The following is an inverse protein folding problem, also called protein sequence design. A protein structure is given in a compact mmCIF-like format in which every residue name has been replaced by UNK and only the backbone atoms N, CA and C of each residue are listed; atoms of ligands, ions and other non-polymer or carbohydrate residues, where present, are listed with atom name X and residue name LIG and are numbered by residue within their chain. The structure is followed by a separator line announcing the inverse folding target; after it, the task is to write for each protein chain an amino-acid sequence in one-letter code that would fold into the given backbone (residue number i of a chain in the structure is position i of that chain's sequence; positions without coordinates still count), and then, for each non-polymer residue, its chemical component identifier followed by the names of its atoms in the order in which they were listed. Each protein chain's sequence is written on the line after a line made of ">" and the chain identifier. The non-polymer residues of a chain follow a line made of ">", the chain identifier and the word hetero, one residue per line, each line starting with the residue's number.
data_IF_797192696726
#
_entry.id   IF_797192696726
#
_cell.length_a   1.000
_cell.length_b   1.000
_cell.length_c   1.000
_cell.angle_alpha   90.00
_cell.angle_beta   90.00
_cell.angle_gamma   90.00
#
_symmetry.space_group_name_H-M   'P 1'
#
loop_
_entity.id
_entity.type
_entity.pdbx_description
1 polymer ?
#
# COMPACT_ATOMS: atom_id res chain seq x y z
N UNK A 1 -29.48 -31.24 23.26
CA UNK A 1 -29.08 -30.37 23.49
C UNK A 1 -29.50 -28.76 22.07
N UNK A 2 -30.92 -29.19 21.42
CA UNK A 2 -31.41 -28.65 20.02
C UNK A 2 -33.18 -27.72 19.96
N UNK A 3 -33.28 -27.71 21.43
CA UNK A 3 -34.49 -27.05 21.07
C UNK A 3 -34.42 -25.34 21.71
N UNK A 4 -33.73 -25.28 22.17
CA UNK A 4 -33.37 -23.63 22.58
C UNK A 4 -33.39 -22.65 21.26
N UNK A 5 -32.57 -23.09 20.62
CA UNK A 5 -32.58 -22.20 19.26
C UNK A 5 -33.67 -21.79 18.02
N UNK A 6 -34.46 -22.62 18.39
CA UNK A 6 -35.41 -22.24 17.01
C UNK A 6 -36.59 -21.44 18.13
N UNK A 7 -36.73 -21.22 19.14
CA UNK A 7 -37.83 -20.29 19.61
C UNK A 7 -37.29 -18.64 19.87
N UNK A 8 -36.25 -18.31 19.45
CA UNK A 8 -35.53 -16.96 19.29
C UNK A 8 -36.04 -16.49 18.03
N UNK A 9 -36.13 -17.10 16.79
CA UNK A 9 -36.36 -16.87 15.25
C UNK A 9 -38.05 -16.33 15.34
N UNK A 10 -38.61 -16.73 15.69
CA UNK A 10 -40.42 -15.86 15.90
C UNK A 10 -40.42 -14.88 16.57
N UNK A 11 -40.05 -14.29 17.13
CA UNK A 11 -40.40 -13.17 17.83
C UNK A 11 -39.95 -11.72 17.51
N UNK A 12 -39.97 -10.97 16.34
CA UNK A 12 -39.95 -10.19 15.93
C UNK A 12 -40.16 -9.87 14.61
N UNK A 13 -41.37 -9.65 14.38
CA UNK A 13 -42.29 -9.26 13.24
C UNK A 13 -43.42 -8.80 13.80
N UNK A 14 -43.60 -7.69 14.17
CA UNK A 14 -44.75 -6.55 14.16
C UNK A 14 -44.35 -5.33 14.13
N UNK A 15 -45.00 -4.72 12.95
CA UNK A 15 -44.84 -3.19 12.78
C UNK A 15 -45.97 -2.35 14.05
N UNK A 16 -45.33 -1.48 13.83
CA UNK A 16 -46.19 -0.21 14.10
C UNK A 16 -45.75 1.36 13.53
N UNK A 17 -46.97 1.42 12.56
CA UNK A 17 -46.57 2.81 12.01
C UNK A 17 -47.27 3.87 12.78
N UNK A 18 -46.21 5.14 12.62
CA UNK A 18 -46.18 6.25 13.31
C UNK A 18 -46.05 7.39 11.93
N UNK A 19 -47.81 7.80 12.01
CA UNK A 19 -47.69 9.22 11.04
C UNK A 19 -47.61 10.32 12.01
N UNK A 20 -47.12 10.80 11.80
CA UNK A 20 -46.47 12.64 12.27
C UNK A 20 -45.91 13.65 11.45
N UNK A 21 -46.70 14.12 11.63
CA UNK A 21 -45.66 15.01 10.11
C UNK A 21 -44.96 16.30 10.45
N UNK A 22 -44.02 16.99 10.07
CA UNK A 22 -43.55 18.23 10.46
C UNK A 22 -43.72 18.87 8.53
N UNK A 23 -43.91 19.61 8.13
CA UNK A 23 -43.53 20.30 6.99
C UNK A 23 -42.17 21.20 7.04
N UNK A 24 -41.41 20.69 6.03
CA UNK A 24 -40.09 22.19 5.76
C UNK A 24 -39.85 21.84 4.25
N UNK A 25 -40.32 23.36 3.64
CA UNK A 25 -40.19 22.81 2.12
C UNK A 25 -38.08 23.46 1.77
N UNK A 26 -37.10 22.67 1.42
CA UNK A 26 -36.26 23.28 0.90
C UNK A 26 -35.48 22.87 -0.54
N UNK A 27 -35.40 23.95 -0.87
CA UNK A 27 -35.08 24.28 -2.15
C UNK A 27 -33.37 24.79 -2.51
N UNK A 28 -32.67 23.60 -2.66
CA UNK A 28 -31.07 23.82 -3.50
C UNK A 28 -30.59 22.67 -4.03
N UNK A 29 -30.43 22.40 -5.09
CA UNK A 29 -29.15 22.67 -5.82
C UNK A 29 -27.97 22.44 -5.77
N UNK A 30 -27.39 21.24 -6.39
CA UNK A 30 -26.10 21.00 -6.76
C UNK A 30 -25.06 21.23 -5.93
N UNK A 31 -24.21 20.57 -5.41
CA UNK A 31 -22.96 20.66 -5.00
C UNK A 31 -22.19 19.00 -4.69
N UNK A 32 -21.47 18.81 -5.70
CA UNK A 32 -20.43 17.33 -5.54
C UNK A 32 -20.38 17.51 -4.08
N UNK A 33 -20.55 15.93 -3.61
CA UNK A 33 -19.71 15.16 -2.29
C UNK A 33 -18.27 15.87 -2.33
N UNK A 34 -17.90 16.04 -0.93
CA UNK A 34 -16.25 16.38 -1.12
C UNK A 34 -15.76 15.26 -1.16
N UNK A 35 -14.39 14.58 -1.82
CA UNK A 35 -13.94 13.88 -1.67
C UNK A 35 -13.64 13.63 -0.65
N UNK A 36 -14.38 12.43 0.44
CA UNK A 36 -13.72 12.13 1.39
C UNK A 36 -12.50 11.61 1.77
N UNK A 37 -11.55 12.87 2.24
CA UNK A 37 -9.92 12.06 2.95
C UNK A 37 -10.12 11.05 3.99
N UNK A 38 -10.71 9.62 3.51
CA UNK A 38 -10.84 8.75 4.95
C UNK A 38 -9.57 8.95 5.23
N UNK A 39 -10.00 9.70 7.02
CA UNK A 39 -8.92 9.18 8.10
C UNK A 39 -8.64 7.53 8.38
N UNK A 40 -8.13 6.92 7.27
CA UNK A 40 -7.33 5.14 7.54
C UNK A 40 -7.41 5.21 8.57
N UNK A 41 -7.68 4.39 9.44
CA UNK A 41 -7.23 3.79 10.81
C UNK A 41 -5.70 3.47 10.76
N UNK A 42 -4.98 3.33 11.94
CA UNK A 42 -3.49 2.25 11.91
C UNK A 42 -3.97 1.10 11.89
N UNK A 43 -5.04 0.31 12.46
CA UNK A 43 -5.18 -1.05 11.89
C UNK A 43 -5.58 -1.02 10.09
N UNK A 44 -6.48 -0.03 9.81
CA UNK A 44 -6.15 -0.36 8.07
C UNK A 44 -4.96 -0.29 7.52
N UNK A 45 -3.84 0.84 7.89
CA UNK A 45 -2.49 1.18 7.29
C UNK A 45 -1.79 -0.39 7.51
N UNK A 46 -2.20 -0.76 8.72
CA UNK A 46 -1.13 -2.11 8.73
C UNK A 46 -1.57 -3.05 7.90
N UNK A 47 -2.82 -3.09 7.99
CA UNK A 47 -3.95 -4.81 6.53
C UNK A 47 -2.84 -4.24 5.18
N UNK A 48 -3.31 -2.79 4.95
CA UNK A 48 -2.37 -2.47 3.79
C UNK A 48 -1.90 -2.72 3.20
N UNK A 49 -0.79 -2.32 4.30
CA UNK A 49 0.81 -2.77 4.40
C UNK A 49 1.45 -4.36 4.00
N UNK A 50 0.60 -5.02 4.54
CA UNK A 50 0.88 -6.54 4.69
C UNK A 50 0.82 -6.63 3.38
N UNK A 51 -0.72 -6.33 2.79
CA UNK A 51 -0.96 -6.85 1.17
C UNK A 51 -0.13 -6.11 0.37
N UNK A 52 0.15 -5.28 0.48
CA UNK A 52 1.54 -4.25 -0.49
C UNK A 52 2.92 -5.47 -0.06
N UNK A 53 3.36 -6.20 0.57
CA UNK A 53 4.61 -7.00 1.13
C UNK A 53 4.27 -7.94 0.39
N UNK A 54 3.20 -8.55 0.72
CA UNK A 54 2.72 -9.75 -0.18
C UNK A 54 2.64 -9.89 -1.50
N UNK A 55 1.98 -8.92 -1.98
CA UNK A 55 2.33 -8.65 -3.51
C UNK A 55 3.68 -8.18 -4.02
N UNK A 56 4.34 -7.70 -3.49
CA UNK A 56 5.98 -7.77 -3.33
C UNK A 56 7.00 -8.72 -3.50
N UNK A 57 6.15 -9.83 -2.42
CA UNK A 57 6.63 -10.86 -2.46
C UNK A 57 6.19 -12.12 -3.48
N UNK A 58 5.22 -11.82 -4.30
CA UNK A 58 4.68 -12.63 -5.29
C UNK A 58 5.23 -12.56 -6.56
N UNK A 59 5.76 -10.92 -6.64
CA UNK A 59 6.72 -10.63 -8.03
C UNK A 59 7.81 -10.52 -7.17
N UNK A 60 8.62 -10.98 -6.46
CA UNK A 60 10.29 -11.07 -6.24
C UNK A 60 10.87 -11.00 -7.44
N UNK A 61 10.72 -12.26 -8.39
CA UNK A 61 11.51 -12.34 -9.58
C UNK A 61 11.73 -10.69 -10.72
N UNK A 62 10.59 -10.62 -10.64
CA UNK A 62 10.14 -9.50 -11.52
C UNK A 62 11.15 -8.38 -11.10
N UNK A 63 11.42 -7.87 -9.68
CA UNK A 63 11.78 -6.77 -8.63
C UNK A 63 13.63 -7.02 -9.17
N UNK A 64 14.06 -8.94 -8.72
CA UNK A 64 15.25 -9.55 -9.01
C UNK A 64 15.18 -8.95 -10.37
N UNK A 65 14.63 -9.05 -11.29
CA UNK A 65 15.26 -9.18 -12.72
C UNK A 65 15.66 -7.37 -13.29
N UNK A 66 14.97 -6.71 -12.81
CA UNK A 66 14.51 -5.10 -12.53
C UNK A 66 15.82 -4.81 -12.26
N UNK A 67 16.34 -5.11 -10.83
CA UNK A 67 17.60 -4.85 -10.46
C UNK A 67 18.65 -5.54 -10.99
N UNK A 68 18.65 -6.91 -11.36
CA UNK A 68 19.93 -7.35 -12.50
C UNK A 68 20.16 -6.61 -13.52
N UNK A 69 18.80 -6.29 -14.31
CA UNK A 69 18.92 -5.12 -15.45
C UNK A 69 19.87 -3.95 -15.20
N UNK A 70 19.93 -3.34 -14.21
CA UNK A 70 20.67 -2.38 -13.86
C UNK A 70 22.29 -1.94 -14.17
N UNK A 71 22.68 -3.19 -13.65
CA UNK A 71 24.60 -3.37 -14.08
C UNK A 71 24.67 -5.16 -14.58
N UNK A 72 25.00 -4.87 -15.48
CA UNK A 72 25.68 -6.56 -15.87
C UNK A 72 26.70 -7.05 -15.44
N UNK A 73 27.14 -6.79 -14.35
CA UNK A 73 27.99 -7.28 -13.33
C UNK A 73 27.35 -7.74 -12.04
N UNK A 74 26.16 -7.92 -12.15
CA UNK A 74 25.01 -7.99 -10.87
C UNK A 74 24.67 -9.87 -11.22
N UNK A 75 25.38 -10.52 -10.98
CA UNK A 75 24.98 -12.05 -10.98
C UNK A 75 24.15 -12.47 -9.97
N UNK A 76 24.00 -12.02 -8.78
CA UNK A 76 22.64 -12.10 -7.64
C UNK A 76 22.48 -11.27 -7.30
N UNK A 77 20.92 -11.46 -6.65
CA UNK A 77 19.98 -10.43 -6.12
C UNK A 77 19.47 -11.05 -4.54
N UNK A 78 19.66 -10.31 -3.64
CA UNK A 78 19.21 -10.51 -2.13
C UNK A 78 18.07 -9.58 -1.91
N UNK A 79 16.77 -9.70 -1.72
CA UNK A 79 16.09 -8.85 -1.49
C UNK A 79 16.22 -8.75 0.33
N UNK A 80 16.36 -7.92 0.70
CA UNK A 80 16.13 -8.00 2.61
C UNK A 80 14.33 -7.21 3.20
N UNK A 81 13.55 -8.59 2.76
CA UNK A 81 12.01 -8.33 3.62
C UNK A 81 11.85 -7.46 4.98
N UNK A 82 13.37 -7.66 5.49
CA UNK A 82 13.07 -7.54 6.85
C UNK A 82 13.16 -5.75 6.83
N UNK A 83 13.78 -5.15 5.58
CA UNK A 83 13.98 -3.86 5.65
C UNK A 83 12.91 -3.10 4.38
N UNK A 84 11.71 -2.72 5.00
CA UNK A 84 10.47 -2.02 3.89
C UNK A 84 10.24 -0.82 4.07
N UNK A 85 10.38 0.65 3.70
CA UNK A 85 9.92 1.53 4.09
C UNK A 85 9.13 2.37 3.43
N UNK A 86 7.87 2.61 3.72
CA UNK A 86 6.88 3.79 3.30
C UNK A 86 7.01 5.17 3.52
N UNK A 87 7.36 6.07 2.50
CA UNK A 87 7.17 7.47 2.35
C UNK A 87 6.44 8.11 1.69
N UNK A 88 7.01 9.58 1.58
CA UNK A 88 6.53 10.09 0.33
C UNK A 88 7.42 10.84 -0.62
N UNK A 89 7.06 10.84 -2.15
CA UNK A 89 8.22 11.31 -2.73
C UNK A 89 8.62 12.72 -2.47
N UNK A 90 9.52 13.18 -2.74
CA UNK A 90 9.76 14.51 -2.85
C UNK A 90 9.78 15.13 -4.00
N UNK A 91 8.59 15.84 -4.53
CA UNK A 91 8.47 16.74 -5.61
C UNK A 91 8.64 18.40 -5.91
N UNK A 92 9.37 18.87 -4.43
CA UNK A 92 9.65 19.92 -3.99
C UNK A 92 8.28 20.96 -4.12
N UNK A 93 7.58 20.56 -3.85
CA UNK A 93 5.83 21.42 -3.89
C UNK A 93 4.93 20.93 -2.30
N UNK A 94 4.38 21.83 -1.56
CA UNK A 94 3.40 20.89 -0.39
C UNK A 94 2.97 20.10 -1.04
N UNK A 95 2.24 19.94 -1.97
CA UNK A 95 1.60 18.48 -2.62
C UNK A 95 2.36 17.40 -2.31
N UNK A 96 3.87 17.36 -1.98
CA UNK A 96 4.42 15.87 -2.46
C UNK A 96 4.34 15.15 -3.87
N UNK A 97 5.39 13.99 -3.33
CA UNK A 97 5.20 13.58 -5.14
C UNK A 97 4.15 12.25 -4.72
N UNK A 98 3.76 12.13 -3.85
CA UNK A 98 3.18 10.62 -4.00
C UNK A 98 3.87 9.93 -2.95
N UNK A 99 2.71 8.61 -2.40
CA UNK A 99 3.24 7.41 -1.46
C UNK A 99 4.25 6.64 -2.13
N UNK A 100 5.57 6.22 -1.66
CA UNK A 100 6.11 5.01 -2.35
C UNK A 100 6.33 4.11 -0.94
N UNK A 101 7.46 3.32 -1.65
CA UNK A 101 7.36 2.01 -1.13
C UNK A 101 9.08 1.76 -1.39
N UNK A 102 10.02 2.01 -0.54
CA UNK A 102 11.37 1.54 -0.27
C UNK A 102 11.86 0.44 -0.66
N UNK A 103 12.75 -0.31 -1.03
CA UNK A 103 13.12 -1.85 -1.14
C UNK A 103 14.11 -1.66 -0.95
N UNK A 104 15.22 -2.14 -0.41
CA UNK A 104 16.48 -3.01 -0.45
C UNK A 104 17.03 -4.13 -0.27
N UNK A 105 18.73 -4.16 -0.49
CA UNK A 105 18.97 -5.53 -0.41
C UNK A 105 20.02 -5.48 -1.09
N UNK A 106 20.84 -6.58 -1.00
CA UNK A 106 22.39 -7.44 -1.38
C UNK A 106 22.75 -7.64 -2.45
N UNK A 107 23.77 -8.00 -2.70
CA UNK A 107 23.93 -8.56 -4.30
C UNK A 107 25.40 -9.14 -4.51
N UNK A 108 25.38 -10.26 -5.26
CA UNK A 108 26.74 -10.91 -5.59
C UNK A 108 27.48 -11.45 -3.96
N UNK A 109 26.50 -11.79 -3.26
CA UNK A 109 26.70 -12.20 -1.84
C UNK A 109 28.14 -11.85 -1.41
N UNK A 110 28.52 -10.51 -1.59
CA UNK A 110 29.63 -9.52 -1.31
C UNK A 110 28.86 -8.78 -0.14
N UNK A 111 29.86 -8.68 0.99
CA UNK A 111 29.41 -8.12 2.54
C UNK A 111 29.32 -6.62 2.35
N UNK A 112 28.49 -6.11 2.95
CA UNK A 112 28.03 -4.71 2.78
C UNK A 112 28.13 -3.98 1.09
N UNK A 113 26.95 -4.34 0.35
CA UNK A 113 26.94 -4.69 -0.79
C UNK A 113 25.21 -4.16 -0.66
N UNK A 114 25.18 -3.00 -1.47
CA UNK A 114 23.59 -2.72 -1.21
C UNK A 114 23.19 -2.04 -2.49
N UNK A 115 21.87 -2.35 -3.14
CA UNK A 115 20.65 -1.29 -4.23
C UNK A 115 19.40 -0.71 -3.23
N UNK A 116 19.10 0.22 -3.43
CA UNK A 116 17.99 0.64 -3.08
C UNK A 116 16.97 0.48 -4.54
N UNK A 117 15.31 0.40 -4.47
CA UNK A 117 14.63 0.64 -5.48
C UNK A 117 13.82 1.52 -4.66
N UNK A 118 13.07 2.71 -5.07
CA UNK A 118 11.44 2.99 -5.00
C UNK A 118 10.41 2.71 -6.09
N UNK A 119 9.02 2.51 -5.24
CA UNK A 119 8.31 2.00 -6.49
C UNK A 119 7.04 3.08 -5.60
N UNK A 120 6.27 3.69 -6.64
CA UNK A 120 5.13 4.41 -6.30
C UNK A 120 4.04 3.45 -6.08
N UNK A 121 3.23 3.94 -4.92
CA UNK A 121 2.09 3.59 -4.89
C UNK A 121 1.05 4.11 -5.43
N UNK A 122 -0.08 3.37 -5.98
CA UNK A 122 -0.89 3.76 -6.62
C UNK A 122 -2.15 3.02 -6.97
N UNK A 123 -3.43 3.82 -6.18
CA UNK A 123 -4.43 2.83 -5.69
C UNK A 123 -4.14 2.24 -4.38
N UNK A 124 -3.14 2.66 -3.74
CA UNK A 124 -3.27 1.64 -2.29
C UNK A 124 -1.90 0.52 -2.16
N UNK A 125 -2.06 0.19 -4.21
CA UNK A 125 -1.12 -1.06 -4.22
C UNK A 125 0.26 -0.42 -5.06
N UNK A 126 1.47 -1.51 -5.10
CA UNK A 126 2.98 -1.29 -5.48
C UNK A 126 2.17 -1.34 -7.47
N UNK A 127 2.78 0.20 -7.84
CA UNK A 127 3.41 -0.25 -9.41
C UNK A 127 4.33 -0.55 -9.66
N UNK A 128 4.89 -2.30 -10.02
CA UNK A 128 6.12 -2.64 -10.41
C UNK A 128 6.56 -2.36 -11.56
N UNK A 129 5.97 -1.14 -12.58
CA UNK A 129 6.14 -0.22 -13.73
C UNK A 129 7.16 0.92 -13.63
N UNK A 130 6.89 1.60 -12.17
CA UNK A 130 7.48 2.40 -11.50
C UNK A 130 8.85 2.10 -10.92
N UNK A 131 9.03 0.54 -10.77
CA UNK A 131 10.42 0.85 -10.11
C UNK A 131 11.56 1.60 -10.72
N UNK A 132 11.79 2.11 -9.77
CA UNK A 132 13.18 3.13 -10.10
C UNK A 132 14.61 2.84 -9.32
N UNK A 133 15.60 2.76 -9.36
CA UNK A 133 16.96 2.74 -9.23
C UNK A 133 17.32 3.80 -8.55
N UNK A 134 16.93 3.98 -7.35
CA UNK A 134 17.30 5.15 -6.51
C UNK A 134 19.09 5.73 -6.23
N UNK A 135 19.82 5.01 -5.30
CA UNK A 135 21.07 4.84 -5.07
C UNK A 135 22.16 4.34 -5.63
N UNK A 136 22.35 4.21 -7.02
CA UNK A 136 23.24 2.95 -7.58
C UNK A 136 22.96 1.91 -6.84
N UNK A 137 24.43 1.10 -6.95
CA UNK A 137 25.21 -0.24 -6.68
C UNK A 137 26.03 0.31 -5.94
N UNK A 138 25.93 -0.12 -4.34
CA UNK A 138 27.21 0.38 -3.17
C UNK A 138 27.78 -0.54 -2.83
N UNK A 139 29.11 -0.84 -2.62
CA UNK A 139 29.91 -1.69 -1.50
C UNK A 139 30.63 -0.79 -0.85
N UNK A 140 30.69 -1.25 0.61
CA UNK A 140 31.42 -0.31 1.97
C UNK A 140 30.83 1.20 1.80
N UNK A 141 29.94 1.48 0.88
CA UNK A 141 29.63 3.06 1.20
C UNK A 141 30.33 4.21 -0.22
N UNK A 142 31.04 2.97 -1.16
CA UNK A 142 31.57 3.32 -2.55
C UNK A 142 30.27 2.61 -3.78
N UNK A 143 30.37 3.51 -4.41
CA UNK A 143 29.81 2.96 -5.90
C UNK A 143 30.48 1.72 -6.46
N UNK A 144 29.39 1.17 -6.64
CA UNK A 144 30.06 -0.24 -7.55
C UNK A 144 29.87 -0.16 -8.89
N UNK A 145 30.89 0.02 -9.67
CA UNK A 145 31.21 0.13 -11.04
C UNK A 145 31.03 -1.28 -11.96
#
# INVERSE_FOLDING_TARGET
>A
MEKRMIFKLITILALLASIGGCTIKSKEQTKQAPISTSSTSREDKEAINKKQIAYLKDHEQEIVDFVKSKNFKIESVQVNWSDIRWGEAGNGTPQGGGEIIELYGGFNHIENSGWNVTIEIVNEMPELKTMMLSNGFGVGGEVFE
#
